data_IF_649145855455
#
_entry.id   IF_649145855455
#
_cell.length_a   1.000
_cell.length_b   1.000
_cell.length_c   1.000
_cell.angle_alpha   90.00
_cell.angle_beta   90.00
_cell.angle_gamma   90.00
#
_symmetry.space_group_name_H-M   'P 1'
#
loop_
_entity.id
_entity.type
_entity.pdbx_description
1 polymer ?
#
# COMPACT_ATOMS: atom_id res chain seq x y z
N UNK A 1 9.87 1.96 11.14
CA UNK A 1 8.79 3.40 11.31
C UNK A 1 9.09 3.78 9.61
N UNK A 2 10.56 4.58 9.46
CA UNK A 2 10.43 5.13 7.79
C UNK A 2 9.60 4.47 6.75
N UNK A 3 9.60 2.70 6.95
CA UNK A 3 9.02 1.77 5.88
C UNK A 3 7.47 1.54 6.14
N UNK A 4 7.23 2.12 6.94
CA UNK A 4 5.45 1.36 7.14
C UNK A 4 4.97 3.05 6.90
N UNK A 5 5.67 4.60 6.92
CA UNK A 5 5.17 5.74 6.55
C UNK A 5 5.21 5.65 5.04
N UNK A 6 6.49 5.50 4.46
CA UNK A 6 6.95 5.59 3.13
C UNK A 6 5.58 4.36 2.37
N UNK A 7 5.37 3.38 2.69
CA UNK A 7 4.34 2.79 2.02
C UNK A 7 2.84 3.13 2.19
N UNK A 8 2.75 3.84 3.58
CA UNK A 8 1.52 4.35 3.31
C UNK A 8 0.74 5.76 2.74
N UNK A 9 2.04 6.00 2.53
CA UNK A 9 2.44 7.63 1.66
C UNK A 9 1.87 7.49 -0.01
N UNK A 10 2.89 6.17 -0.16
CA UNK A 10 3.06 5.68 -1.29
C UNK A 10 1.43 4.63 -2.00
N UNK A 11 0.66 4.26 -0.57
CA UNK A 11 -0.66 3.77 -1.24
C UNK A 11 -1.82 5.07 -0.99
N UNK A 12 -1.47 5.88 -0.09
CA UNK A 12 -2.06 7.43 -0.56
C UNK A 12 -2.37 7.51 -2.42
N UNK A 13 -0.82 7.81 -2.91
CA UNK A 13 -0.43 8.18 -3.91
C UNK A 13 -1.29 7.52 -5.29
N UNK A 14 -1.27 6.08 -5.22
CA UNK A 14 -1.43 5.32 -5.76
C UNK A 14 -3.53 5.30 -6.07
N UNK A 15 -4.02 5.27 -4.66
CA UNK A 15 -5.28 5.60 -4.68
C UNK A 15 -5.91 7.38 -5.46
N UNK A 16 -5.18 8.14 -5.18
CA UNK A 16 -5.21 9.77 -6.30
C UNK A 16 -5.27 9.24 -7.37
N UNK A 17 -4.21 8.23 -7.98
CA UNK A 17 -3.99 7.96 -9.25
C UNK A 17 -4.80 7.19 -10.02
N UNK A 18 -5.53 5.96 -9.05
CA UNK A 18 -7.02 5.50 -9.73
C UNK A 18 -8.00 6.55 -9.44
N UNK A 19 -8.39 7.14 -8.34
CA UNK A 19 -9.25 8.53 -8.75
C UNK A 19 -9.13 9.11 -9.57
N UNK A 20 -8.09 9.68 -10.10
CA UNK A 20 -8.15 10.62 -11.64
C UNK A 20 -8.22 9.49 -12.95
N UNK A 21 -7.78 8.11 -13.04
CA UNK A 21 -7.64 7.61 -13.79
C UNK A 21 -9.32 7.00 -14.40
N UNK A 22 -10.48 7.19 -12.99
CA UNK A 22 -11.79 6.60 -12.82
C UNK A 22 -12.21 7.63 -13.70
N UNK A 23 -12.25 8.60 -13.17
CA UNK A 23 -12.77 10.29 -14.18
C UNK A 23 -12.30 10.33 -14.97
N UNK A 24 -10.96 9.82 -15.56
CA UNK A 24 -10.80 10.15 -16.99
C UNK A 24 -11.41 9.20 -17.91
N UNK A 25 -12.00 7.46 -17.35
CA UNK A 25 -12.51 6.72 -17.95
C UNK A 25 -14.09 7.11 -18.15
N UNK A 26 -14.58 7.53 -17.07
CA UNK A 26 -15.75 7.83 -17.06
C UNK A 26 -16.05 9.23 -18.04
N UNK A 27 -15.21 9.90 -18.44
CA UNK A 27 -15.23 11.26 -19.07
C UNK A 27 -15.00 10.39 -20.58
N UNK A 28 -14.50 8.96 -20.87
CA UNK A 28 -14.18 8.87 -22.18
C UNK A 28 -13.34 9.73 -22.63
N UNK A 29 -12.12 9.60 -21.87
CA UNK A 29 -10.45 10.34 -21.88
C UNK A 29 -9.35 9.66 -21.84
N UNK A 30 -10.09 8.48 -21.38
CA UNK A 30 -8.70 6.98 -21.18
C UNK A 30 -9.37 6.19 -21.63
N UNK A 31 -8.55 4.87 -21.76
CA UNK A 31 -8.96 3.87 -22.37
C UNK A 31 -8.88 3.07 -20.63
N UNK A 32 -9.54 1.71 -21.21
CA UNK A 32 -10.29 0.63 -19.64
C UNK A 32 -8.87 0.07 -19.53
N UNK A 33 -7.85 -0.44 -20.41
CA UNK A 33 -6.23 -0.53 -19.86
C UNK A 33 -5.68 0.59 -18.89
N UNK A 34 -5.72 1.67 -19.35
CA UNK A 34 -5.01 2.75 -18.16
C UNK A 34 -6.07 2.55 -17.05
N UNK A 35 -7.15 2.57 -16.68
CA UNK A 35 -8.22 2.15 -15.58
C UNK A 35 -7.72 0.83 -14.70
N UNK A 36 -7.87 -0.22 -15.78
CA UNK A 36 -6.78 -1.07 -14.98
C UNK A 36 -5.73 -1.41 -14.55
N UNK A 37 -4.46 -0.57 -15.36
CA UNK A 37 -3.36 -0.52 -14.76
C UNK A 37 -2.91 0.43 -13.51
N UNK A 38 -4.24 1.47 -13.35
CA UNK A 38 -3.99 2.46 -11.91
C UNK A 38 -4.81 1.35 -10.72
N UNK A 39 -5.74 0.28 -11.45
CA UNK A 39 -6.41 -0.35 -10.02
C UNK A 39 -5.31 -1.92 -9.78
N UNK A 40 -4.37 -2.37 -10.65
CA UNK A 40 -3.13 -2.70 -10.68
C UNK A 40 -1.86 -2.00 -9.44
N UNK A 41 -1.78 -1.17 -10.31
CA UNK A 41 -0.66 0.04 -8.92
C UNK A 41 -1.25 0.34 -7.49
N UNK A 42 -2.73 0.39 -7.52
CA UNK A 42 -3.27 0.58 -5.96
C UNK A 42 -3.04 -0.71 -5.28
N UNK A 43 -3.73 -2.00 -6.42
CA UNK A 43 -3.53 -3.07 -5.13
C UNK A 43 -2.11 -3.60 -4.74
N UNK A 44 -0.76 -3.77 -5.69
CA UNK A 44 0.48 -3.63 -5.43
C UNK A 44 1.04 -2.70 -4.07
N UNK A 45 0.46 -1.20 -4.15
CA UNK A 45 0.91 -0.73 -2.89
C UNK A 45 -0.05 -1.00 -1.97
N UNK A 46 -0.99 -1.52 -1.38
CA UNK A 46 -1.86 -1.98 -0.48
C UNK A 46 -1.00 -3.39 -0.04
N UNK A 47 -0.68 -4.27 -0.92
CA UNK A 47 0.15 -5.48 -0.46
C UNK A 47 1.59 -5.09 0.29
N UNK A 48 2.04 -3.65 -0.46
CA UNK A 48 3.76 -3.25 -0.22
C UNK A 48 2.65 -2.64 1.34
N UNK A 49 2.30 -1.98 1.59
CA UNK A 49 1.81 -1.55 2.89
C UNK A 49 1.15 -2.85 3.97
N UNK A 50 0.80 -2.98 3.72
CA UNK A 50 0.16 -4.46 4.49
C UNK A 50 1.53 -5.39 4.96
N UNK A 51 2.49 -5.67 3.82
CA UNK A 51 3.47 -6.51 4.27
C UNK A 51 4.49 -5.40 4.94
N UNK A 52 4.69 -4.39 5.04
CA UNK A 52 5.43 -3.51 5.78
C UNK A 52 5.23 -3.51 7.40
N UNK A 53 3.78 -3.76 7.41
CA UNK A 53 2.89 -3.89 8.68
C UNK A 53 3.36 -4.52 9.47
N UNK A 54 3.26 -6.37 8.76
CA UNK A 54 3.57 -7.20 9.10
C UNK A 54 4.65 -7.30 9.59
N UNK A 55 5.73 -7.20 8.75
CA UNK A 55 7.23 -7.01 8.87
C UNK A 55 7.78 -6.52 10.63
N UNK A 56 6.82 -5.26 10.59
CA UNK A 56 6.78 -4.93 11.85
C UNK A 56 6.47 -5.23 12.86
N UNK A 57 5.36 -6.01 12.81
CA UNK A 57 4.63 -6.22 14.27
C UNK A 57 5.54 -7.65 14.21
N UNK A 58 5.98 -8.84 13.30
CA UNK A 58 6.63 -9.40 13.57
C UNK A 58 7.89 -9.19 14.41
N UNK A 59 9.25 -8.02 13.79
CA UNK A 59 10.35 -7.85 14.52
C UNK A 59 9.81 -6.98 15.63
N UNK A 60 9.02 -6.01 16.35
CA UNK A 60 7.97 -6.22 17.47
C UNK A 60 8.04 -7.67 18.43
N UNK A 61 7.30 -8.70 17.76
CA UNK A 61 7.18 -9.73 18.42
C UNK A 61 8.51 -10.32 19.26
N UNK A 62 9.33 -10.41 18.00
CA UNK A 62 10.77 -10.75 17.93
C UNK A 62 11.77 -10.45 19.31
N UNK A 63 11.90 -8.74 19.09
CA UNK A 63 12.24 -8.00 19.87
C UNK A 63 11.44 -8.70 21.63
N UNK A 64 10.19 -8.98 21.91
CA UNK A 64 9.73 -8.84 22.83
C UNK A 64 10.25 -10.39 23.36
N UNK A 65 10.34 -11.31 22.65
CA UNK A 65 10.85 -12.81 22.93
C UNK A 65 12.41 -12.74 23.16
N UNK A 66 13.33 -11.74 22.81
CA UNK A 66 14.18 -11.81 23.13
C UNK A 66 14.67 -11.00 24.06
N UNK A 67 13.86 -9.73 24.56
CA UNK A 67 14.17 -9.37 25.56
C UNK A 67 13.18 -9.65 27.41
N UNK A 68 12.59 -11.13 26.75
CA UNK A 68 12.40 -11.94 27.84
C UNK A 68 10.90 -11.62 28.77
N UNK A 69 10.20 -10.26 27.69
CA UNK A 69 8.92 -9.95 28.22
C UNK A 69 7.87 -11.11 27.46
N UNK A 70 8.25 -12.03 26.91
CA UNK A 70 7.48 -13.04 26.74
C UNK A 70 7.22 -13.89 27.51
N UNK A 71 6.57 -13.90 28.90
CA UNK A 71 6.00 -14.34 29.84
C UNK A 71 5.14 -15.98 29.39
#
# INVERSE_FOLDING_TARGET
>A
YQRLDLTAQLLNQAKQALDLAQTRYDLGLSSIVELSQAQLNKTSAEIASASAKYEYDLQRAVLNYQVGALK
#
